data_IF_966579052148
#
_entry.id   IF_966579052148
#
_cell.length_a   1.000
_cell.length_b   1.000
_cell.length_c   1.000
_cell.angle_alpha   90.00
_cell.angle_beta   90.00
_cell.angle_gamma   90.00
#
_symmetry.space_group_name_H-M   'P 1'
#
loop_
_entity.id
_entity.type
_entity.pdbx_description
1 polymer ?
#
# COMPACT_ATOMS: atom_id res chain seq x y z
N UNK A 1 -12.46 8.00 9.86
CA UNK A 1 -11.41 6.95 9.86
C UNK A 1 -11.62 6.16 9.12
N UNK A 2 -10.65 5.85 8.84
CA UNK A 2 -10.05 4.59 8.28
C UNK A 2 -9.46 3.69 9.00
N UNK A 3 -10.03 3.50 9.88
CA UNK A 3 -9.10 2.53 10.76
C UNK A 3 -7.62 2.01 10.77
N UNK A 4 -6.77 3.18 9.85
CA UNK A 4 -5.50 2.64 9.67
C UNK A 4 -4.85 3.47 11.35
N UNK A 5 -3.59 2.48 11.47
CA UNK A 5 -2.82 3.17 12.95
C UNK A 5 -2.22 3.93 12.18
N UNK A 6 -1.40 4.96 13.19
CA UNK A 6 -0.33 6.02 12.47
C UNK A 6 0.69 5.77 11.38
N UNK A 7 1.05 4.09 11.82
CA UNK A 7 2.29 3.79 11.15
C UNK A 7 1.63 3.04 10.03
N UNK A 8 0.21 2.38 9.76
CA UNK A 8 -0.26 2.04 8.65
C UNK A 8 -0.54 3.17 7.58
N UNK A 9 -1.07 4.12 8.27
CA UNK A 9 -1.41 5.36 7.08
C UNK A 9 0.20 5.75 6.76
N UNK A 10 1.62 6.33 6.91
CA UNK A 10 2.46 6.53 6.91
C UNK A 10 3.01 5.61 5.41
N UNK A 11 2.67 4.26 5.74
CA UNK A 11 2.94 3.38 4.54
C UNK A 11 2.28 3.49 3.50
N UNK A 12 0.73 3.33 3.90
CA UNK A 12 -0.30 3.86 2.81
C UNK A 12 0.40 5.58 1.72
N UNK A 13 0.39 6.52 2.86
CA UNK A 13 1.08 7.46 1.76
C UNK A 13 2.57 7.59 1.20
N UNK A 14 3.40 6.78 1.83
CA UNK A 14 4.33 6.28 0.89
C UNK A 14 4.00 5.78 -0.74
N UNK A 15 3.38 4.79 -0.45
CA UNK A 15 2.97 3.58 -1.17
C UNK A 15 2.12 5.12 -2.76
N UNK A 16 1.44 5.91 -2.15
CA UNK A 16 0.58 6.67 -3.14
C UNK A 16 1.95 7.41 -3.95
N UNK A 17 2.51 8.26 -3.20
CA UNK A 17 3.84 9.38 -3.12
C UNK A 17 4.43 8.43 -4.18
N UNK A 18 4.93 6.82 -3.85
CA UNK A 18 5.63 6.21 -4.76
C UNK A 18 5.40 6.13 -6.24
N UNK A 19 3.88 6.06 -6.45
CA UNK A 19 3.28 5.70 -7.42
C UNK A 19 2.98 6.94 -8.25
N UNK A 20 2.66 8.05 -7.70
CA UNK A 20 2.53 9.47 -8.26
C UNK A 20 3.61 10.11 -8.70
N UNK A 21 4.97 9.50 -7.92
CA UNK A 21 6.39 10.39 -8.56
C UNK A 21 6.59 9.59 -9.62
N UNK A 22 6.55 7.76 -9.82
CA UNK A 22 7.46 7.37 -10.22
C UNK A 22 6.44 6.16 -10.62
N UNK A 23 5.31 6.44 -10.85
CA UNK A 23 4.47 5.14 -11.64
C UNK A 23 4.52 3.64 -11.01
N UNK A 24 5.23 3.51 -10.07
CA UNK A 24 5.70 1.99 -9.68
C UNK A 24 5.81 2.41 -7.74
N UNK A 25 5.00 0.83 -6.93
CA UNK A 25 4.93 1.23 -5.61
C UNK A 25 6.13 0.62 -5.40
N UNK A 26 5.94 0.76 -4.01
CA UNK A 26 7.67 0.66 -3.16
C UNK A 26 7.85 -0.72 -2.72
N UNK A 27 8.87 -1.43 -3.01
CA UNK A 27 8.86 -3.04 -2.48
C UNK A 27 9.58 -2.98 -1.06
N UNK A 28 8.84 -4.04 -0.62
CA UNK A 28 9.23 -4.13 1.22
C UNK A 28 10.20 -3.75 1.58
N UNK A 29 11.13 -3.79 1.14
CA UNK A 29 12.34 -3.63 1.33
C UNK A 29 12.76 -2.17 1.13
N UNK A 30 12.29 -1.18 -0.28
CA UNK A 30 11.83 0.36 0.37
C UNK A 30 11.38 0.69 1.55
N UNK A 31 10.02 0.35 1.51
CA UNK A 31 9.21 0.68 3.14
C UNK A 31 10.26 1.02 4.21
N UNK A 32 10.79 -0.56 4.82
CA UNK A 32 11.71 -0.80 5.90
C UNK A 32 12.86 0.50 5.99
N UNK A 33 13.33 0.67 4.39
CA UNK A 33 14.41 1.72 4.68
C UNK A 33 14.24 2.50 4.74
N UNK A 34 12.77 3.69 3.98
CA UNK A 34 12.15 4.39 4.35
C UNK A 34 12.06 5.00 5.44
N UNK A 35 11.33 3.88 5.81
CA UNK A 35 10.45 4.60 6.95
C UNK A 35 11.12 3.83 8.63
N UNK A 36 12.36 3.24 7.80
CA UNK A 36 13.08 2.88 9.74
C UNK A 36 12.73 1.07 10.36
N UNK A 37 12.09 0.39 9.12
CA UNK A 37 11.58 -0.85 9.93
C UNK A 37 13.28 -1.19 10.14
N UNK A 38 13.57 -2.49 11.17
CA UNK A 38 14.54 -3.46 10.88
C UNK A 38 14.23 -4.58 9.68
N UNK A 39 13.23 -4.58 9.15
CA UNK A 39 13.55 -5.63 8.18
C UNK A 39 12.39 -5.38 7.27
N UNK A 40 12.35 -6.12 5.93
CA UNK A 40 11.20 -6.01 5.31
C UNK A 40 10.01 -6.91 5.72
N UNK A 41 9.64 -7.64 6.09
CA UNK A 41 9.40 -8.72 6.72
C UNK A 41 8.39 -7.76 7.89
N UNK A 42 8.74 -6.79 8.55
CA UNK A 42 7.95 -5.66 9.82
C UNK A 42 7.14 -5.23 8.67
N UNK A 43 7.58 -4.64 7.48
CA UNK A 43 7.36 -3.87 7.02
C UNK A 43 5.26 -4.66 6.03
N UNK A 44 6.14 -5.86 5.49
CA UNK A 44 5.29 -7.07 5.82
C UNK A 44 4.05 -7.02 5.98
N UNK A 45 4.35 -6.96 7.31
CA UNK A 45 2.69 -7.67 8.68
C UNK A 45 1.88 -6.07 8.80
N UNK A 46 2.84 -4.90 8.44
CA UNK A 46 1.62 -3.59 8.26
C UNK A 46 0.83 -4.01 6.80
N UNK A 47 1.57 -4.33 5.91
CA UNK A 47 1.09 -4.13 4.55
C UNK A 47 -0.17 -5.31 4.51
N UNK A 48 -0.07 -6.17 4.97
CA UNK A 48 -1.08 -7.29 5.15
C UNK A 48 -1.99 -6.84 6.20
N UNK A 49 -1.79 -6.16 6.91
CA UNK A 49 -2.56 -5.53 7.96
C UNK A 49 -3.73 -4.39 6.95
N UNK A 50 -3.20 -3.67 6.15
CA UNK A 50 -3.48 -2.85 5.31
C UNK A 50 -4.28 -3.36 4.05
N UNK A 51 -3.83 -4.21 3.80
CA UNK A 51 -4.92 -4.84 3.07
C UNK A 51 -6.16 -5.34 3.65
N UNK A 52 -6.22 -6.39 4.48
CA UNK A 52 -7.40 -6.97 5.33
C UNK A 52 -8.59 -5.77 5.35
N UNK A 53 -7.72 -4.42 5.51
CA UNK A 53 -8.68 -3.28 5.93
C UNK A 53 -9.21 -2.46 4.46
N UNK A 54 -8.90 -3.63 3.55
CA UNK A 54 -9.40 -2.69 2.13
C UNK A 54 -8.45 -2.04 1.38
N UNK A 55 -7.39 -1.28 1.64
CA UNK A 55 -7.03 0.12 0.94
C UNK A 55 -6.05 -0.69 0.07
N UNK A 56 -5.02 -1.92 0.01
CA UNK A 56 -4.84 -2.24 -0.50
C UNK A 56 -4.66 -3.99 -1.12
N UNK A 57 -3.71 -4.47 -2.55
CA UNK A 57 -3.83 -5.77 -2.61
C UNK A 57 -2.75 -5.55 -2.77
N UNK A 58 -2.08 -7.12 -1.88
CA UNK A 58 -1.04 -7.45 -2.34
C UNK A 58 -1.05 -8.76 -3.64
N UNK A 59 -0.31 -8.70 -4.32
CA UNK A 59 0.07 -9.94 -5.50
C UNK A 59 1.26 -10.88 -4.91
N UNK A 60 1.28 -11.71 -4.75
CA UNK A 60 1.58 -12.84 -4.36
C UNK A 60 2.98 -13.31 -5.34
N UNK A 61 4.57 -12.90 -5.48
CA UNK A 61 4.95 -13.35 -5.98
C UNK A 61 5.81 -12.24 -6.72
N UNK A 62 5.46 -11.14 -7.02
CA UNK A 62 5.65 -9.54 -7.01
C UNK A 62 6.88 -8.70 -5.84
N UNK A 63 7.71 -8.96 -6.51
CA UNK A 63 8.62 -7.81 -5.88
C UNK A 63 7.77 -5.92 -5.56
N UNK A 64 7.15 -5.72 -6.49
CA UNK A 64 6.40 -4.39 -6.37
C UNK A 64 4.70 -4.70 -7.04
N UNK A 65 4.27 -5.91 -5.75
CA UNK A 65 3.31 -6.57 -5.96
C UNK A 65 1.98 -5.53 -5.04
N UNK A 66 2.07 -4.42 -5.17
CA UNK A 66 1.32 -3.45 -4.12
C UNK A 66 0.13 -2.67 -4.91
N UNK A 67 -1.06 -2.92 -5.07
CA UNK A 67 -1.62 -2.25 -5.53
C UNK A 67 -2.77 -1.47 -4.73
N UNK A 68 -2.82 -0.04 -4.94
CA UNK A 68 -3.95 0.73 -4.34
C UNK A 68 -5.61 0.20 -4.97
N UNK A 69 -6.32 -0.01 -3.56
CA UNK A 69 -7.94 -0.37 -3.79
C UNK A 69 -8.74 1.17 -3.95
N UNK A 70 -8.15 2.15 -5.05
CA UNK A 70 -9.06 3.05 -5.07
C UNK A 70 -10.22 3.18 -4.69
N UNK A 71 -11.08 2.10 -5.16
CA UNK A 71 -12.79 2.34 -5.06
C UNK A 71 -13.20 2.34 -4.18
N UNK A 72 -12.76 2.05 -2.75
CA UNK A 72 -12.81 2.30 -1.49
C UNK A 72 -13.23 3.69 -1.49
N UNK A 73 -11.87 4.66 -1.53
CA UNK A 73 -12.17 6.06 -1.22
C UNK A 73 -12.97 6.71 -2.25
N UNK A 74 -13.37 6.19 -3.26
CA UNK A 74 -14.45 7.01 -4.29
C UNK A 74 -15.67 6.39 -4.30
N UNK A 75 -15.72 5.09 -3.84
CA UNK A 75 -17.60 4.68 -3.63
C UNK A 75 -18.24 4.64 -5.07
N UNK A 76 -17.11 4.54 -6.06
CA UNK A 76 -17.44 4.55 -7.02
C UNK A 76 -16.59 3.56 -8.27
N UNK A 77 -17.68 3.15 -8.76
CA UNK A 77 -16.95 1.90 -9.40
C UNK A 77 -16.02 2.57 -10.87
N UNK A 78 -15.25 2.35 -11.21
CA UNK A 78 -14.61 2.92 -11.84
C UNK A 78 -15.06 2.56 -12.71
N UNK A 79 -14.94 1.50 -13.25
CA UNK A 79 -14.99 1.09 -14.76
C UNK A 79 -15.50 1.50 -15.55
N UNK A 80 -15.27 1.52 -16.06
CA UNK A 80 -15.48 1.88 -16.56
C UNK A 80 -15.75 2.14 -17.64
N UNK A 81 -15.97 1.63 -17.76
CA UNK A 81 -16.22 1.46 -18.46
C UNK A 81 -15.89 1.10 -18.94
N UNK A 82 -16.45 1.40 -19.82
CA UNK A 82 -16.63 1.38 -20.12
C UNK A 82 -17.15 1.28 -20.91
#
# INVERSE_FOLDING_TARGET
MKGLTERQQEILDLIKDQLSNTGLPPTRADIARILGFKSPNAAEQHLRAIEKKGFIKIIAGASRGIVLNLEEDLGIPIIGLV
#
